data_IF_164342895940
#
_entry.id   IF_164342895940
#
_cell.length_a   1.000
_cell.length_b   1.000
_cell.length_c   1.000
_cell.angle_alpha   90.00
_cell.angle_beta   90.00
_cell.angle_gamma   90.00
#
_symmetry.space_group_name_H-M   'P 1'
#
loop_
_entity.id
_entity.type
_entity.pdbx_description
1 polymer ?
#
# COMPACT_ATOMS: atom_id res chain seq x y z
N UNK A 1 60.73 0.86 67.37
CA UNK A 1 60.25 -0.43 66.09
C UNK A 1 58.91 -0.05 65.01
N UNK A 2 58.70 0.83 64.08
CA UNK A 2 58.13 1.16 63.84
C UNK A 2 57.58 0.28 62.18
N UNK A 3 56.70 -0.60 62.05
CA UNK A 3 55.58 -1.20 61.11
C UNK A 3 55.17 -0.45 60.09
N UNK A 4 55.83 -0.10 58.97
CA UNK A 4 54.95 0.59 57.44
C UNK A 4 53.84 -0.88 57.39
N UNK A 5 52.65 -0.58 57.24
CA UNK A 5 51.55 -0.97 56.48
C UNK A 5 51.29 -0.38 55.01
N UNK A 6 51.62 -1.26 53.99
CA UNK A 6 51.34 -1.42 52.83
C UNK A 6 49.87 -1.36 52.00
N UNK A 7 48.93 -0.63 51.98
CA UNK A 7 48.13 -1.20 51.42
C UNK A 7 48.17 -1.15 49.91
N UNK A 8 47.59 -2.70 49.60
CA UNK A 8 47.56 -2.52 48.25
C UNK A 8 46.30 -2.36 47.53
N UNK A 9 46.28 -1.18 47.04
CA UNK A 9 44.68 -1.17 46.39
C UNK A 9 44.60 -1.86 45.18
N UNK A 10 43.45 -2.58 44.92
CA UNK A 10 43.32 -3.21 43.93
C UNK A 10 41.86 -2.02 43.14
N UNK A 11 42.90 -1.95 41.88
CA UNK A 11 41.95 -1.66 40.83
C UNK A 11 41.09 -2.31 40.18
N UNK A 12 39.89 -2.50 40.39
CA UNK A 12 38.47 -2.90 39.61
C UNK A 12 38.64 -2.23 38.46
N UNK A 13 39.03 -2.83 37.31
CA UNK A 13 38.54 -2.48 35.94
C UNK A 13 37.24 -2.67 35.42
N UNK A 14 36.50 -2.26 35.65
CA UNK A 14 34.43 -2.14 34.97
C UNK A 14 34.53 -2.12 33.92
N UNK A 15 34.48 -3.65 32.71
CA UNK A 15 34.82 -3.69 31.13
C UNK A 15 33.28 -3.35 31.07
N UNK A 16 32.91 -1.88 30.31
CA UNK A 16 31.71 -1.77 29.76
C UNK A 16 31.21 -2.57 27.95
N UNK A 17 30.90 -3.51 28.44
CA UNK A 17 30.75 -4.46 26.86
C UNK A 17 29.38 -3.50 26.17
N UNK A 18 29.94 -2.89 25.35
CA UNK A 18 29.06 -2.14 24.56
C UNK A 18 28.13 -3.48 23.61
N UNK A 19 27.20 -3.88 24.20
CA UNK A 19 26.18 -4.58 23.40
C UNK A 19 25.17 -3.98 22.19
N UNK A 20 25.64 -3.91 20.30
CA UNK A 20 25.60 -3.77 19.75
C UNK A 20 24.29 -4.30 19.23
N UNK A 21 23.06 -3.71 19.66
CA UNK A 21 21.98 -4.68 19.09
C UNK A 21 21.71 -4.58 17.64
N UNK A 22 22.06 -5.00 17.21
CA UNK A 22 21.36 -5.63 15.09
C UNK A 22 20.16 -5.29 15.20
N UNK A 23 19.81 -3.98 14.80
CA UNK A 23 18.66 -4.03 14.37
C UNK A 23 17.84 -5.06 13.21
N UNK A 24 16.97 -5.71 13.65
CA UNK A 24 16.27 -6.98 12.81
C UNK A 24 16.04 -6.63 11.21
N UNK A 25 17.12 -6.55 10.23
CA UNK A 25 16.84 -6.95 8.72
C UNK A 25 15.13 -6.59 8.39
N UNK A 26 14.66 -5.84 8.08
CA UNK A 26 13.58 -5.79 7.59
C UNK A 26 13.22 -7.00 6.54
N UNK A 27 12.35 -8.21 7.43
CA UNK A 27 11.77 -9.49 6.30
C UNK A 27 11.85 -8.82 4.53
N UNK A 28 11.82 -9.39 3.70
CA UNK A 28 11.60 -9.34 2.39
C UNK A 28 9.57 -9.39 2.52
N UNK A 29 9.67 -8.38 2.49
CA UNK A 29 7.66 -8.08 1.68
C UNK A 29 7.58 -8.37 0.18
N UNK A 30 7.19 -10.00 -0.10
CA UNK A 30 6.92 -10.32 -1.13
C UNK A 30 5.57 -9.34 -1.89
N UNK A 31 5.13 -8.87 -1.59
CA UNK A 31 4.03 -8.22 -1.74
C UNK A 31 4.31 -7.02 -2.33
N UNK A 32 4.96 -6.21 -1.29
CA UNK A 32 5.24 -5.17 -1.33
C UNK A 32 6.23 -5.05 -2.98
N UNK A 33 7.35 -5.83 -2.80
CA UNK A 33 8.11 -6.18 -4.24
C UNK A 33 7.25 -6.53 -5.46
N UNK A 34 6.03 -7.16 -5.17
CA UNK A 34 5.31 -7.94 -6.31
C UNK A 34 4.44 -6.33 -6.79
N UNK A 35 4.16 -5.52 -5.78
CA UNK A 35 3.53 -4.13 -5.96
C UNK A 35 4.61 -2.60 -6.82
N UNK A 36 5.84 -2.91 -6.69
CA UNK A 36 6.70 -2.33 -7.31
C UNK A 36 6.72 -2.75 -8.61
N UNK A 37 6.48 -3.59 -8.94
CA UNK A 37 6.48 -4.20 -10.81
C UNK A 37 5.36 -3.73 -11.45
N UNK A 38 4.75 -2.91 -11.07
CA UNK A 38 3.98 -2.01 -11.31
C UNK A 38 4.28 -0.83 -11.32
N UNK A 39 5.39 -0.43 -11.19
CA UNK A 39 6.08 1.00 -11.95
C UNK A 39 6.50 1.78 -13.38
N UNK A 40 5.76 2.59 -13.42
CA UNK A 40 5.82 2.76 -14.95
C UNK A 40 4.05 3.38 -15.41
N UNK A 41 3.78 3.28 -16.93
CA UNK A 41 2.66 4.04 -17.39
C UNK A 41 2.06 2.67 -17.99
N UNK A 42 0.51 3.12 -17.73
CA UNK A 42 -0.42 1.91 -18.16
C UNK A 42 -1.79 2.68 -18.53
N UNK A 43 -2.49 2.00 -19.82
CA UNK A 43 -3.95 2.01 -19.99
C UNK A 43 -4.35 1.46 -20.13
N UNK A 44 -5.75 1.38 -19.53
CA UNK A 44 -7.02 0.31 -19.98
C UNK A 44 -8.13 0.94 -19.95
N UNK A 45 -8.81 -0.06 -19.81
CA UNK A 45 -10.50 0.09 -19.92
C UNK A 45 -10.75 -0.10 -18.77
N UNK A 46 -12.38 0.21 -18.29
CA UNK A 46 -13.30 -0.03 -17.13
C UNK A 46 -14.16 -1.02 -18.18
N UNK A 47 -15.00 -2.24 -17.21
CA UNK A 47 -15.86 -2.70 -16.87
C UNK A 47 -16.37 -2.81 -15.95
N UNK A 48 -17.53 -2.56 -15.91
CA UNK A 48 -18.70 -2.42 -14.35
C UNK A 48 -20.18 -2.56 -15.09
N UNK A 49 -20.44 -3.47 -13.69
CA UNK A 49 -22.25 -2.97 -13.91
C UNK A 49 -22.62 -1.91 -13.86
N UNK A 50 -22.03 -0.88 -13.77
CA UNK A 50 -22.94 0.21 -13.53
C UNK A 50 -22.61 1.22 -14.71
N UNK A 51 -23.44 1.09 -15.69
CA UNK A 51 -23.43 1.74 -16.86
C UNK A 51 -23.01 3.53 -16.43
N UNK A 52 -22.72 3.76 -15.67
CA UNK A 52 -22.28 5.25 -15.50
C UNK A 52 -20.98 5.51 -15.73
N UNK A 53 -20.10 4.34 -15.70
CA UNK A 53 -18.86 4.02 -16.70
C UNK A 53 -19.15 4.12 -17.76
N UNK A 54 -20.01 3.46 -18.67
CA UNK A 54 -19.38 3.69 -20.08
C UNK A 54 -18.99 5.30 -20.70
N UNK A 55 -19.56 6.58 -20.09
CA UNK A 55 -18.54 7.40 -20.40
C UNK A 55 -17.08 7.63 -20.13
N UNK A 56 -16.81 6.48 -19.20
CA UNK A 56 -15.06 6.73 -19.29
C UNK A 56 -14.47 5.33 -20.51
N UNK A 57 -13.80 6.62 -21.24
CA UNK A 57 -12.76 5.84 -22.30
C UNK A 57 -11.85 5.68 -22.36
N UNK A 58 -10.42 5.66 -22.66
CA UNK A 58 -9.72 5.19 -22.19
C UNK A 58 -9.44 5.60 -20.62
N UNK A 59 -8.93 4.70 -19.50
CA UNK A 59 -8.51 5.42 -18.37
C UNK A 59 -6.49 5.34 -18.38
N UNK A 60 -6.08 6.21 -17.76
CA UNK A 60 -4.88 6.23 -17.89
C UNK A 60 -3.91 6.09 -16.24
N UNK A 61 -3.31 4.87 -16.01
CA UNK A 61 -2.43 5.12 -14.35
C UNK A 61 -1.20 5.32 -14.68
N UNK A 62 -0.87 5.80 -13.50
CA UNK A 62 0.67 5.61 -13.29
C UNK A 62 0.98 5.36 -11.94
N UNK A 63 2.23 4.34 -11.66
CA UNK A 63 2.58 4.10 -10.43
C UNK A 63 4.34 4.63 -10.42
N UNK A 64 4.57 5.38 -9.60
CA UNK A 64 5.79 5.98 -8.98
C UNK A 64 6.22 5.44 -7.87
N UNK A 65 7.51 5.56 -7.63
CA UNK A 65 8.32 5.06 -5.72
C UNK A 65 8.89 6.62 -5.62
N UNK A 66 8.06 6.78 -4.69
CA UNK A 66 8.45 8.23 -3.79
C UNK A 66 9.02 8.13 -2.41
N UNK A 67 8.99 8.80 -1.71
CA UNK A 67 9.35 8.94 -0.38
C UNK A 67 10.71 8.54 -0.32
N UNK A 68 11.33 8.44 -1.12
CA UNK A 68 13.11 7.39 -0.79
C UNK A 68 12.48 6.28 -0.93
N UNK A 69 11.86 5.56 -1.82
CA UNK A 69 11.47 4.38 -2.25
C UNK A 69 10.53 3.18 -0.91
N UNK A 70 10.32 3.90 -0.10
CA UNK A 70 9.27 3.87 0.81
C UNK A 70 7.60 3.74 0.45
N UNK A 71 7.39 4.49 -0.39
CA UNK A 71 6.06 4.31 -0.91
C UNK A 71 5.99 4.51 -1.92
N UNK A 72 4.86 3.79 -2.82
CA UNK A 72 4.63 3.73 -3.93
C UNK A 72 3.11 4.36 -4.20
N UNK A 73 3.11 5.64 -5.18
CA UNK A 73 2.02 6.78 -5.44
C UNK A 73 1.45 6.04 -6.70
N UNK A 74 0.14 5.57 -6.97
CA UNK A 74 -0.62 5.14 -7.79
C UNK A 74 -1.29 6.61 -8.32
N UNK A 75 -1.66 7.01 -9.29
CA UNK A 75 -2.34 8.32 -9.74
C UNK A 75 -3.04 7.80 -11.12
N UNK A 76 -4.62 7.71 -10.66
CA UNK A 76 -5.35 7.21 -11.90
C UNK A 76 -5.59 8.68 -12.82
N UNK A 77 -5.83 8.81 -13.86
CA UNK A 77 -6.57 9.93 -14.72
C UNK A 77 -7.56 9.22 -15.76
N UNK A 78 -8.97 9.66 -15.38
CA UNK A 78 -10.02 9.42 -16.18
C UNK A 78 -9.68 10.20 -17.57
N UNK A 79 -9.09 11.42 -17.71
CA UNK A 79 -9.60 11.91 -18.50
C UNK A 79 -10.44 13.24 -18.37
N UNK A 80 -10.88 13.32 -17.23
CA UNK A 80 -11.96 14.21 -16.38
C UNK A 80 -11.33 14.51 -15.15
N UNK A 81 -11.79 16.11 -14.60
CA UNK A 81 -11.14 16.79 -13.28
C UNK A 81 -11.59 15.70 -11.87
N UNK A 82 -11.43 14.79 -12.46
CA UNK A 82 -12.24 13.52 -11.12
C UNK A 82 -10.36 12.35 -10.81
N UNK A 83 -9.17 12.63 -11.38
CA UNK A 83 -7.94 11.86 -10.78
C UNK A 83 -8.14 11.87 -9.32
N UNK A 84 -7.41 10.68 -9.21
CA UNK A 84 -7.29 9.88 -7.71
C UNK A 84 -6.17 9.30 -7.78
N UNK A 85 -6.05 9.63 -6.57
CA UNK A 85 -4.43 9.04 -5.77
C UNK A 85 -4.54 7.81 -4.87
N UNK A 86 -4.14 6.89 -5.18
CA UNK A 86 -3.55 5.96 -3.83
C UNK A 86 -2.36 5.78 -3.72
N UNK A 87 -1.86 5.83 -2.48
CA UNK A 87 -1.05 5.52 -1.58
C UNK A 87 -0.42 4.15 -1.07
N UNK A 88 0.51 3.39 -1.55
CA UNK A 88 1.01 2.24 -0.56
C UNK A 88 1.88 2.30 0.08
N UNK A 89 1.82 1.74 1.06
CA UNK A 89 3.39 1.82 1.50
C UNK A 89 3.16 0.48 2.79
N UNK A 90 4.58 -0.13 3.34
CA UNK A 90 4.88 -1.29 4.07
C UNK A 90 4.49 -0.72 5.71
N UNK A 91 3.66 -1.61 6.22
CA UNK A 91 3.45 -1.64 7.75
C UNK A 91 3.26 -2.45 8.49
N UNK A 92 4.47 -2.70 9.13
CA UNK A 92 4.64 -4.32 9.85
C UNK A 92 5.00 -5.39 8.64
N UNK A 93 4.23 -6.25 9.00
CA UNK A 93 3.90 -6.94 8.06
C UNK A 93 2.97 -7.07 6.81
N UNK A 94 2.05 -5.73 6.93
CA UNK A 94 0.95 -5.71 5.93
C UNK A 94 1.46 -4.55 4.77
N UNK A 95 0.69 -4.47 4.17
CA UNK A 95 0.87 -3.53 3.40
C UNK A 95 -0.62 -2.37 3.37
N UNK A 96 -0.37 -1.10 3.53
CA UNK A 96 -1.50 -0.24 3.56
C UNK A 96 -1.94 0.36 2.61
N UNK A 97 -2.99 0.89 2.13
CA UNK A 97 -3.35 1.85 0.43
C UNK A 97 -4.26 2.48 1.07
N UNK A 98 -4.01 3.97 0.82
CA UNK A 98 -4.85 5.32 1.19
C UNK A 98 -5.34 5.44 -0.17
N UNK A 99 -6.69 5.48 -0.06
CA UNK A 99 -7.26 5.69 -1.73
C UNK A 99 -8.02 7.38 -1.38
N UNK A 100 -7.04 8.40 -2.40
CA UNK A 100 -7.89 9.65 -2.47
C UNK A 100 -8.41 9.86 -3.24
N UNK A 101 -10.39 9.40 -2.94
CA UNK A 101 -11.28 9.38 -3.68
C UNK A 101 -11.66 10.67 -4.69
N UNK A 102 -12.23 10.87 -5.57
CA UNK A 102 -12.96 11.98 -6.39
C UNK A 102 -13.85 12.38 -5.73
N UNK A 103 -14.97 11.22 -4.69
CA UNK A 103 -15.84 12.04 -3.87
C UNK A 103 -15.47 12.39 -2.86
N UNK A 104 -13.78 13.00 -2.49
CA UNK A 104 -13.90 13.32 -1.70
C UNK A 104 -13.15 12.98 -0.26
N UNK A 105 -13.60 11.49 -0.06
CA UNK A 105 -12.97 10.98 0.97
C UNK A 105 -11.88 10.15 0.90
N UNK A 106 -10.88 9.48 1.85
CA UNK A 106 -10.17 8.52 2.28
C UNK A 106 -10.29 8.08 2.65
N UNK A 107 -10.50 6.63 1.81
CA UNK A 107 -10.55 5.15 1.95
C UNK A 107 -8.91 4.52 2.16
N UNK A 108 -8.92 3.81 3.76
CA UNK A 108 -7.79 3.05 4.04
C UNK A 108 -7.96 1.96 3.76
N UNK A 109 -7.25 1.20 3.68
CA UNK A 109 -7.33 -0.40 3.08
C UNK A 109 -6.45 -1.12 3.32
N UNK A 110 -5.87 -2.59 4.21
CA UNK A 110 -4.53 -3.08 4.06
C UNK A 110 -4.61 -4.49 3.64
N UNK A 111 -3.41 -4.95 2.58
CA UNK A 111 -3.41 -6.15 2.23
C UNK A 111 -2.11 -6.88 3.33
N UNK A 112 -2.59 -8.28 3.77
CA UNK A 112 -1.69 -8.63 4.51
C UNK A 112 -0.54 -9.40 3.77
N UNK A 113 -1.10 -10.67 2.53
CA UNK A 113 -0.19 -10.95 1.55
C UNK A 113 -0.26 -11.61 0.41
N UNK A 114 0.24 -11.72 -0.61
CA UNK A 114 0.13 -12.27 -1.79
C UNK A 114 -0.39 -13.70 -1.47
N UNK A 115 -1.81 -13.82 -2.84
CA UNK A 115 -2.15 -15.53 -2.60
C UNK A 115 -1.40 -15.89 -3.22
N UNK A 116 -1.51 -17.62 -2.70
CA UNK A 116 -0.61 -18.64 -2.85
C UNK A 116 0.11 -19.05 -3.76
N UNK A 117 -0.50 -18.55 -5.10
CA UNK A 117 0.15 -19.07 -6.49
C UNK A 117 1.04 -16.89 -7.09
N UNK A 118 0.68 -16.14 -5.99
CA UNK A 118 1.40 -15.01 -6.36
C UNK A 118 0.88 -14.34 -7.07
N UNK A 119 -0.58 -14.25 -7.67
CA UNK A 119 -0.64 -13.37 -8.95
C UNK A 119 -1.66 -12.65 -7.96
N UNK A 120 -2.31 -12.50 -6.75
CA UNK A 120 -3.22 -11.49 -6.44
C UNK A 120 -3.18 -11.12 -4.63
N UNK A 121 -3.30 -9.72 -5.08
CA UNK A 121 -3.11 -9.06 -3.59
C UNK A 121 -4.42 -8.46 -3.15
N UNK A 122 -5.08 -8.94 -2.43
CA UNK A 122 -6.61 -8.13 -1.95
C UNK A 122 -6.21 -7.40 -0.61
N UNK A 123 -6.26 -6.19 -0.93
CA UNK A 123 -6.83 -5.12 0.06
C UNK A 123 -8.12 -4.99 0.74
N UNK A 124 -8.17 -5.06 1.92
CA UNK A 124 -9.67 -4.77 2.63
C UNK A 124 -9.93 -3.67 3.34
N UNK A 125 -11.00 -3.22 3.94
CA UNK A 125 -11.16 -1.90 4.60
C UNK A 125 -10.86 -2.35 6.12
N UNK A 126 -9.98 -0.59 6.22
CA UNK A 126 -9.66 -0.42 7.45
C UNK A 126 -11.17 0.78 8.09
N UNK A 127 -10.47 1.68 7.22
CA UNK A 127 -11.20 2.82 7.92
C UNK A 127 -11.63 4.24 6.82
N UNK A 128 -11.95 4.75 6.61
CA UNK A 128 -12.28 5.89 5.70
C UNK A 128 -12.52 7.74 6.52
N UNK A 129 -11.91 8.54 5.87
CA UNK A 129 -12.03 9.92 6.79
C UNK A 129 -12.95 10.82 5.51
N UNK A 130 -13.17 11.91 6.15
CA UNK A 130 -14.19 12.92 5.45
C UNK A 130 -15.40 12.04 5.01
N UNK A 131 -16.24 11.61 5.66
CA UNK A 131 -17.20 10.52 5.43
C UNK A 131 -18.42 11.21 6.14
N UNK A 132 -20.05 10.70 5.47
CA UNK A 132 -20.98 11.21 5.82
C UNK A 132 -22.02 10.04 5.83
N UNK A 133 -22.78 9.57 6.75
CA UNK A 133 -23.56 8.61 6.21
C UNK A 133 -23.95 8.06 4.91
N UNK A 134 -24.62 8.90 4.04
CA UNK A 134 -24.66 8.77 2.34
C UNK A 134 -23.11 8.30 1.55
N UNK A 135 -22.26 8.81 1.90
CA UNK A 135 -20.70 8.78 1.39
C UNK A 135 -20.67 7.51 0.50
N UNK A 136 -20.26 7.70 -0.29
CA UNK A 136 -19.38 6.56 -1.57
C UNK A 136 -18.49 6.17 -0.89
N UNK A 137 -18.26 4.53 -0.27
CA UNK A 137 -17.13 4.84 0.19
C UNK A 137 -16.14 3.17 -0.28
N UNK A 138 -15.01 3.36 -1.22
CA UNK A 138 -13.84 1.72 -1.17
C UNK A 138 -13.54 1.25 -0.15
N UNK A 139 -14.16 -0.05 -0.61
CA UNK A 139 -14.44 -1.36 0.56
C UNK A 139 -12.94 -2.11 0.44
N UNK A 140 -12.43 -1.85 -0.54
CA UNK A 140 -11.13 -2.83 -1.02
C UNK A 140 -11.10 -2.30 -2.82
N UNK A 141 -10.16 -3.31 -2.48
CA UNK A 141 -9.49 -3.38 -4.06
C UNK A 141 -8.62 -4.65 -3.95
N UNK A 142 -9.46 -5.41 -5.49
CA UNK A 142 -8.26 -6.76 -5.85
C UNK A 142 -7.38 -6.51 -6.67
N UNK A 143 -6.00 -6.77 -6.92
CA UNK A 143 -5.07 -6.33 -7.74
C UNK A 143 -4.94 -7.78 -8.46
N UNK A 144 -4.94 -8.13 -9.57
CA UNK A 144 -4.63 -9.06 -10.25
C UNK A 144 -3.46 -9.00 -10.82
N UNK A 145 -2.51 -9.80 -11.29
CA UNK A 145 -1.07 -9.86 -11.71
C UNK A 145 -0.87 -10.58 -12.75
N UNK A 146 -1.11 -10.01 -14.12
CA UNK A 146 -1.15 -11.31 -15.26
C UNK A 146 -0.02 -11.25 -15.94
N UNK A 147 1.18 -11.04 -15.99
CA UNK A 147 2.53 -10.92 -16.58
C UNK A 147 2.97 -9.77 -16.25
N UNK A 148 3.94 -9.37 -16.63
CA UNK A 148 4.73 -8.07 -16.36
C UNK A 148 4.42 -6.62 -17.00
N UNK A 149 3.01 -7.21 -18.54
CA UNK A 149 2.67 -6.13 -19.21
C UNK A 149 1.14 -6.12 -18.65
N UNK A 150 0.93 -6.47 -17.65
CA UNK A 150 -0.84 -6.87 -17.74
C UNK A 150 -1.24 -7.03 -16.35
N UNK A 151 -1.89 -6.07 -15.87
CA UNK A 151 -3.17 -6.27 -14.38
C UNK A 151 -4.26 -5.98 -14.50
N UNK A 152 -5.11 -6.50 -13.79
CA UNK A 152 -6.26 -5.88 -12.88
C UNK A 152 -6.24 -5.21 -11.79
N UNK A 153 -7.51 -3.98 -11.39
CA UNK A 153 -7.83 -4.14 -10.12
C UNK A 153 -9.65 -4.61 -10.16
N UNK A 154 -9.87 -5.07 -9.41
CA UNK A 154 -11.49 -4.60 -8.88
C UNK A 154 -11.86 -4.37 -7.86
N UNK A 155 -12.22 -2.92 -7.80
CA UNK A 155 -12.37 -2.60 -6.83
C UNK A 155 -13.66 -2.01 -6.44
N UNK A 156 -14.23 -2.70 -5.03
CA UNK A 156 -15.34 -3.06 -4.25
C UNK A 156 -15.62 -1.32 -3.88
N UNK A 157 -16.96 -0.63 -4.00
CA UNK A 157 -17.50 0.39 -3.28
C UNK A 157 -18.98 0.00 -2.59
N UNK A 158 -18.85 0.86 -1.78
CA UNK A 158 -20.18 1.11 -1.45
C UNK A 158 -21.06 2.34 -0.69
N UNK A 159 -22.49 2.71 -1.17
CA UNK A 159 -22.51 4.03 -0.55
C UNK A 159 -24.28 3.62 0.25
N UNK A 160 -23.55 4.65 1.18
CA UNK A 160 -24.10 4.10 2.62
C UNK A 160 -24.21 2.92 3.30
N UNK A 161 -24.27 3.11 4.52
CA UNK A 161 -23.54 1.61 5.86
C UNK A 161 -24.72 0.49 5.33
N UNK A 162 -25.83 0.97 4.29
CA UNK A 162 -26.71 -0.44 4.16
C UNK A 162 -26.75 -0.18 2.75
N UNK A 163 -25.83 0.42 2.27
CA UNK A 163 -26.00 0.14 0.79
C UNK A 163 -25.62 -1.07 0.18
N UNK A 164 -25.44 -1.74 -0.95
CA UNK A 164 -24.86 -2.97 -1.37
C UNK A 164 -23.55 -2.62 -1.91
N UNK A 165 -22.46 -3.72 -2.03
CA UNK A 165 -21.65 -3.46 -2.90
C UNK A 165 -21.26 -3.46 -4.38
N UNK A 166 -20.56 -2.51 -5.17
CA UNK A 166 -20.73 -2.89 -6.40
C UNK A 166 -19.32 -2.75 -6.90
N UNK A 167 -19.08 -3.62 -7.91
CA UNK A 167 -17.91 -4.15 -8.62
C UNK A 167 -17.46 -3.35 -9.43
N UNK A 168 -16.16 -2.32 -9.46
CA UNK A 168 -15.76 -2.08 -11.09
C UNK A 168 -14.56 -2.52 -11.27
N UNK A 169 -14.12 -3.26 -12.37
CA UNK A 169 -13.15 -3.66 -12.87
C UNK A 169 -12.39 -3.00 -14.06
N UNK A 170 -11.36 -3.00 -13.63
CA UNK A 170 -10.11 -2.37 -14.75
C UNK A 170 -9.10 -3.54 -15.28
N UNK A 171 -8.95 -3.27 -16.10
CA UNK A 171 -7.86 -4.01 -16.70
C UNK A 171 -6.88 -2.94 -17.61
N UNK A 172 -5.50 -3.00 -17.27
CA UNK A 172 -4.44 -2.50 -17.76
C UNK A 172 -3.38 -3.15 -18.56
N UNK A 173 -2.91 -3.14 -19.77
CA UNK A 173 -1.51 -2.92 -20.24
C UNK A 173 -0.66 -1.74 -20.03
N UNK A 174 0.60 -1.90 -20.15
CA UNK A 174 1.76 -1.02 -20.00
C UNK A 174 1.82 -0.42 -21.34
N UNK A 175 2.06 0.53 -21.19
CA UNK A 175 2.45 1.28 -22.48
C UNK A 175 3.82 1.51 -22.21
N UNK A 176 4.41 1.22 -23.79
CA UNK A 176 5.69 0.94 -23.95
C UNK A 176 6.55 2.71 -24.62
#
# INVERSE_FOLDING_TARGET
MMRTSTSKRWIAAVGILASTALLPASQPNAAWDKLKTLVGDWKGAYAGADQSADGMGEVRISYRLVSNGTTLMETMDSGHDTSMVTMYHVDGSRILATHYCAAGNQSRMAAAALSPDGKTLSFRFVDATNVTPDSQIMQGVVVTFDGPDRFQQAWTSRTGAKGKDQVGMFTYSRVR
#
